data_IF_189582632962
#
_entry.id   IF_189582632962
#
_cell.length_a   1.000
_cell.length_b   1.000
_cell.length_c   1.000
_cell.angle_alpha   90.00
_cell.angle_beta   90.00
_cell.angle_gamma   90.00
#
_symmetry.space_group_name_H-M   'P 1'
#
loop_
_entity.id
_entity.type
_entity.pdbx_description
1 polymer ?
#
# COMPACT_ATOMS: atom_id res chain seq x y z
N UNK A 1 7.43 31.13 22.01
CA UNK A 1 7.89 29.85 21.59
C UNK A 1 8.33 28.76 22.74
N UNK A 2 7.64 28.53 23.36
CA UNK A 2 7.76 27.34 24.39
C UNK A 2 7.08 25.69 24.51
N UNK A 3 5.90 26.32 23.71
CA UNK A 3 4.88 25.53 23.91
C UNK A 3 5.37 24.23 22.99
N UNK A 4 6.12 24.27 21.89
CA UNK A 4 7.09 23.17 20.97
C UNK A 4 7.85 22.76 21.90
N UNK A 5 8.60 23.07 22.49
CA UNK A 5 9.49 22.52 23.07
C UNK A 5 8.96 22.07 24.17
N UNK A 6 7.71 22.33 24.26
CA UNK A 6 7.22 21.16 25.82
C UNK A 6 6.35 19.63 25.43
N UNK A 7 6.17 20.22 24.05
CA UNK A 7 5.41 18.70 23.40
C UNK A 7 6.62 17.69 22.75
N UNK A 8 7.43 18.34 22.71
CA UNK A 8 8.56 17.11 21.63
C UNK A 8 10.49 17.01 22.79
N UNK A 9 10.42 18.00 23.26
CA UNK A 9 11.91 18.18 23.74
C UNK A 9 12.15 17.89 25.57
N UNK A 10 10.76 18.05 26.06
CA UNK A 10 11.12 18.19 27.42
C UNK A 10 10.62 16.36 27.85
N UNK A 11 10.82 16.23 29.04
CA UNK A 11 10.44 14.78 29.51
C UNK A 11 9.24 14.07 29.24
N UNK A 12 8.15 15.41 29.28
CA UNK A 12 6.56 14.92 29.04
C UNK A 12 6.57 14.28 27.38
N UNK A 13 7.31 15.71 26.72
CA UNK A 13 7.20 15.41 25.50
C UNK A 13 7.89 13.99 25.19
N UNK A 14 9.09 13.65 25.24
CA UNK A 14 9.91 12.15 25.18
C UNK A 14 9.42 11.06 25.21
N UNK A 15 8.67 11.10 26.63
CA UNK A 15 8.14 9.69 26.87
C UNK A 15 6.27 10.10 26.49
N UNK A 16 5.94 10.61 25.48
CA UNK A 16 4.56 10.36 25.11
C UNK A 16 5.51 10.26 23.23
N UNK A 17 6.24 10.60 23.23
CA UNK A 17 7.18 9.43 21.63
C UNK A 17 7.62 8.51 21.81
N UNK A 18 7.55 8.19 23.40
CA UNK A 18 8.30 6.41 23.27
C UNK A 18 6.83 5.63 23.43
N UNK A 19 6.21 6.04 24.07
CA UNK A 19 4.76 5.96 24.39
C UNK A 19 4.05 5.62 23.10
N UNK A 20 3.58 6.67 22.26
CA UNK A 20 2.76 6.49 20.98
C UNK A 20 3.87 5.42 19.83
N UNK A 21 5.05 5.32 19.99
CA UNK A 21 5.88 4.25 18.55
C UNK A 21 5.53 2.78 19.72
N UNK A 22 5.72 2.72 20.77
CA UNK A 22 5.09 1.22 21.57
C UNK A 22 3.77 0.89 21.92
N UNK A 23 3.01 1.84 21.48
CA UNK A 23 1.29 1.54 22.26
C UNK A 23 0.91 0.47 22.15
N UNK A 24 1.02 -0.04 20.69
CA UNK A 24 0.26 -0.94 20.38
C UNK A 24 1.53 -2.34 20.62
N UNK A 25 2.41 -2.30 20.88
CA UNK A 25 3.35 -3.36 21.46
C UNK A 25 4.73 -3.21 20.59
N UNK A 26 5.70 -4.22 20.80
CA UNK A 26 6.88 -3.85 20.04
C UNK A 26 6.97 -3.49 18.18
N UNK A 27 7.38 -3.29 17.72
CA UNK A 27 7.45 -3.28 16.60
C UNK A 27 7.72 -3.87 15.48
N UNK A 28 8.23 -5.43 15.82
CA UNK A 28 8.40 -6.57 15.25
C UNK A 28 7.11 -7.18 15.61
N UNK A 29 6.12 -7.38 16.49
CA UNK A 29 5.13 -7.88 16.67
C UNK A 29 3.65 -7.54 15.74
N UNK A 30 3.80 -5.92 15.61
CA UNK A 30 3.28 -5.36 15.21
C UNK A 30 3.03 -5.52 13.54
N UNK A 31 4.23 -5.88 12.87
CA UNK A 31 4.44 -6.31 11.73
C UNK A 31 4.13 -7.62 11.37
N UNK A 32 4.17 -8.52 12.65
CA UNK A 32 4.30 -9.97 12.38
C UNK A 32 2.77 -10.03 12.20
N UNK A 33 1.71 -8.99 13.26
CA UNK A 33 0.34 -9.11 13.45
C UNK A 33 -0.34 -9.10 11.92
N UNK A 34 0.26 -8.33 11.86
CA UNK A 34 0.38 -7.77 10.28
C UNK A 34 -0.13 -8.47 8.95
N UNK A 35 1.14 -9.25 9.08
CA UNK A 35 1.73 -10.04 7.82
C UNK A 35 0.30 -11.63 8.00
N UNK A 36 0.66 -12.32 9.37
CA UNK A 36 -0.65 -13.14 10.30
C UNK A 36 -1.84 -13.15 9.60
N UNK A 37 -2.29 -11.53 9.95
CA UNK A 37 -3.87 -11.55 9.23
C UNK A 37 -3.99 -11.30 7.74
N UNK A 38 -2.81 -11.25 7.15
CA UNK A 38 -3.06 -11.07 5.51
C UNK A 38 -2.87 -12.49 4.98
N UNK A 39 -2.06 -13.29 5.78
CA UNK A 39 -1.80 -14.76 5.94
C UNK A 39 -3.32 -15.48 6.24
N UNK A 40 -3.93 -14.95 7.10
CA UNK A 40 -5.34 -15.56 7.33
C UNK A 40 -6.66 -15.85 6.56
N UNK A 41 -6.77 -14.45 6.23
CA UNK A 41 -7.28 -13.57 5.09
C UNK A 41 -7.22 -14.41 3.60
N UNK A 42 -6.16 -14.56 3.44
CA UNK A 42 -5.81 -15.46 2.01
C UNK A 42 -5.48 -14.03 1.10
N UNK A 43 -5.28 -12.84 1.58
CA UNK A 43 -5.13 -11.58 0.71
C UNK A 43 -3.23 -12.63 0.29
N UNK A 44 -2.57 -12.85 1.35
CA UNK A 44 -1.26 -12.90 0.71
C UNK A 44 -1.19 -14.17 -0.22
N UNK A 45 -1.72 -14.81 -0.26
CA UNK A 45 -1.92 -15.79 -1.52
C UNK A 45 -2.21 -14.85 -2.94
N UNK A 46 -3.18 -14.26 -2.83
CA UNK A 46 -3.35 -13.07 -3.84
C UNK A 46 -2.42 -12.36 -4.20
N UNK A 47 -0.97 -11.94 -3.74
CA UNK A 47 0.31 -11.18 -4.21
C UNK A 47 0.91 -12.02 -4.41
N UNK A 48 0.84 -13.59 -4.11
CA UNK A 48 1.90 -14.34 -4.74
C UNK A 48 1.49 -15.15 -5.80
N UNK A 49 0.33 -15.18 -6.02
CA UNK A 49 -0.34 -15.32 -7.52
C UNK A 49 -0.19 -14.44 -8.92
N UNK A 50 -0.26 -13.19 -8.09
CA UNK A 50 -0.26 -11.78 -9.02
C UNK A 50 1.33 -11.51 -9.22
N UNK A 51 2.33 -12.15 -8.94
CA UNK A 51 3.97 -11.79 -8.64
C UNK A 51 4.21 -12.87 -9.63
N UNK A 52 3.55 -14.09 -10.60
CA UNK A 52 3.70 -14.26 -11.70
C UNK A 52 3.21 -13.81 -13.20
N UNK A 53 1.91 -13.13 -12.86
CA UNK A 53 1.49 -12.02 -13.94
C UNK A 53 1.92 -10.85 -13.97
N UNK A 54 2.50 -10.36 -13.15
CA UNK A 54 3.20 -9.06 -13.77
C UNK A 54 4.61 -10.07 -14.12
N UNK A 55 5.51 -11.16 -13.76
CA UNK A 55 6.59 -10.75 -14.26
C UNK A 55 6.63 -10.71 -16.00
N UNK A 56 5.20 -12.15 -16.22
CA UNK A 56 4.57 -12.38 -17.62
C UNK A 56 4.27 -11.02 -18.21
N UNK A 57 3.84 -10.06 -17.88
CA UNK A 57 3.02 -8.58 -18.24
C UNK A 57 1.59 -9.57 -18.10
N UNK A 58 0.91 -8.75 -17.05
CA UNK A 58 -0.50 -9.05 -16.91
C UNK A 58 -1.34 -9.12 -18.80
N UNK A 59 -1.81 -9.69 -19.02
CA UNK A 59 -2.94 -9.98 -20.14
C UNK A 59 -3.92 -8.35 -20.62
N UNK A 60 -3.64 -8.10 -21.01
CA UNK A 60 -4.27 -6.96 -21.86
C UNK A 60 -3.39 -5.51 -21.25
N UNK A 61 -2.50 -5.66 -20.29
CA UNK A 61 -1.23 -4.31 -19.55
C UNK A 61 -0.33 -4.16 -20.48
N UNK A 62 -0.13 -4.56 -21.48
CA UNK A 62 0.70 -4.07 -22.71
C UNK A 62 0.26 -2.35 -22.94
N UNK A 63 1.19 -1.22 -22.02
CA UNK A 63 0.86 -0.13 -22.55
C UNK A 63 1.07 0.06 -23.96
N UNK A 64 0.49 0.15 -24.76
CA UNK A 64 0.39 0.43 -26.57
C UNK A 64 1.79 1.27 -26.51
N UNK A 65 2.21 0.86 -27.73
CA UNK A 65 3.47 1.42 -27.92
C UNK A 65 3.44 3.65 -27.48
N UNK A 66 4.77 3.86 -27.97
CA UNK A 66 4.20 5.05 -27.55
C UNK A 66 3.55 6.30 -27.99
N UNK A 67 2.50 6.17 -28.19
CA UNK A 67 1.54 7.11 -28.90
C UNK A 67 1.46 8.41 -27.50
N UNK A 68 2.06 9.66 -27.66
CA UNK A 68 2.10 10.83 -26.95
C UNK A 68 0.46 11.10 -26.44
N UNK A 69 -0.50 10.68 -27.75
CA UNK A 69 -1.33 11.96 -27.41
C UNK A 69 -2.37 10.99 -26.61
N UNK A 70 -1.98 9.74 -25.94
CA UNK A 70 -2.85 9.21 -24.84
C UNK A 70 -3.32 9.81 -23.64
N UNK A 71 -2.26 10.45 -23.13
CA UNK A 71 -1.65 10.66 -21.76
C UNK A 71 -2.49 12.46 -21.68
N UNK A 72 -3.26 12.93 -22.71
CA UNK A 72 -3.24 13.94 -22.60
C UNK A 72 -5.10 14.61 -22.01
N UNK A 73 -5.70 13.54 -22.45
CA UNK A 73 -7.18 13.43 -21.90
C UNK A 73 -7.93 13.24 -20.79
N UNK A 74 -7.05 13.06 -19.59
CA UNK A 74 -7.46 12.89 -18.14
C UNK A 74 -8.41 12.02 -17.88
N UNK A 75 -8.86 11.02 -18.93
CA UNK A 75 -10.45 10.21 -18.53
C UNK A 75 -10.36 8.91 -18.32
N UNK A 76 -8.92 8.83 -18.75
CA UNK A 76 -8.94 6.99 -18.80
C UNK A 76 -8.30 6.06 -17.83
N UNK A 77 -8.67 6.65 -16.64
CA UNK A 77 -8.22 5.85 -15.60
C UNK A 77 -8.94 4.19 -15.29
N UNK A 78 -8.44 3.19 -15.47
CA UNK A 78 -9.17 1.95 -16.19
C UNK A 78 -9.26 1.13 -14.58
N UNK A 79 -10.45 2.02 -14.01
CA UNK A 79 -10.92 1.18 -12.54
C UNK A 79 -11.93 0.41 -13.41
N UNK A 80 -11.93 -0.69 -13.65
CA UNK A 80 -12.81 -1.91 -13.69
C UNK A 80 -13.73 -2.08 -14.93
N UNK A 81 -13.28 -2.31 -16.29
CA UNK A 81 -14.28 -2.95 -16.98
C UNK A 81 -14.27 -4.50 -17.41
N UNK A 82 -15.12 -5.01 -16.92
CA UNK A 82 -15.04 -6.49 -17.27
C UNK A 82 -15.62 -6.83 -18.68
N UNK A 83 -13.93 -7.63 -19.18
CA UNK A 83 -14.50 -8.15 -20.77
C UNK A 83 -15.42 -8.37 -20.91
N UNK A 84 -16.70 -8.05 -21.70
CA UNK A 84 -17.32 -8.93 -22.37
C UNK A 84 -17.12 -10.23 -22.88
N UNK A 85 -17.54 -11.55 -22.49
CA UNK A 85 -17.43 -12.36 -23.10
C UNK A 85 -18.09 -12.80 -24.57
N UNK A 86 -17.84 -12.14 -25.53
CA UNK A 86 -18.41 -12.31 -26.82
C UNK A 86 -18.79 -14.06 -27.12
N UNK A 87 -19.63 -14.81 -27.90
CA UNK A 87 -20.01 -16.10 -27.51
C UNK A 87 -18.85 -16.75 -28.29
#
# INVERSE_FOLDING_TARGET
MRLIWDCVGSEFGGRHELYELNYSGPHENNLLDTLRWQQNSGAAAGYERAGPVCRRGAPGLRHPGPDPARWTSGLDCPMARPARRTP
#
